data_IF_428443126818
#
_entry.id   IF_428443126818
#
_cell.length_a   1.000
_cell.length_b   1.000
_cell.length_c   1.000
_cell.angle_alpha   90.00
_cell.angle_beta   90.00
_cell.angle_gamma   90.00
#
_symmetry.space_group_name_H-M   'P 1'
#
loop_
_entity.id
_entity.type
_entity.pdbx_description
1 polymer ?
#
# COMPACT_ATOMS: atom_id res chain seq x y z
N UNK A 1 13.42 -7.73 -13.25
CA UNK A 1 13.57 -7.14 -11.99
C UNK A 1 15.01 -6.50 -11.64
N UNK A 2 14.80 -5.26 -11.72
CA UNK A 2 16.11 -5.08 -10.80
C UNK A 2 16.28 -4.54 -9.58
N UNK A 3 16.89 -5.15 -8.75
CA UNK A 3 17.06 -4.96 -7.49
C UNK A 3 16.82 -3.12 -7.09
N UNK A 4 15.76 -2.95 -6.31
CA UNK A 4 15.92 -1.26 -5.91
C UNK A 4 15.19 -0.64 -6.61
N UNK A 5 14.57 -1.36 -7.50
CA UNK A 5 13.29 -0.87 -8.64
C UNK A 5 12.48 -0.51 -8.38
N UNK A 6 11.15 0.38 -8.54
CA UNK A 6 9.65 0.08 -8.28
C UNK A 6 9.30 -1.17 -10.03
N UNK A 7 8.23 -1.87 -9.74
CA UNK A 7 7.28 -2.35 -10.68
C UNK A 7 6.64 -1.82 -11.70
N UNK A 8 6.21 -2.43 -12.65
CA UNK A 8 5.24 -1.66 -13.16
C UNK A 8 4.13 -1.50 -12.44
N UNK A 9 2.52 -0.58 -12.79
CA UNK A 9 1.44 -1.14 -12.36
C UNK A 9 0.95 -2.25 -12.39
N UNK A 10 0.02 -2.72 -11.56
CA UNK A 10 -1.03 -4.02 -11.57
C UNK A 10 -2.05 -3.68 -10.85
N UNK A 11 -3.59 -4.28 -11.16
CA UNK A 11 -4.19 -4.34 -10.43
C UNK A 11 -4.42 -5.06 -9.47
N UNK A 12 -4.77 -4.34 -8.73
CA UNK A 12 -4.89 -5.32 -6.89
C UNK A 12 -5.48 -6.40 -7.11
N UNK A 13 -5.07 -7.63 -6.82
CA UNK A 13 -5.74 -8.74 -6.46
C UNK A 13 -6.11 -9.00 -5.17
N UNK A 14 -7.07 -10.15 -4.53
CA UNK A 14 -7.22 -10.36 -2.91
C UNK A 14 -6.20 -10.20 -1.94
N UNK A 15 -4.91 -11.48 -2.38
CA UNK A 15 -4.07 -10.96 -1.62
C UNK A 15 -3.48 -9.27 -1.26
N UNK A 16 -3.76 -8.37 -2.18
CA UNK A 16 -2.87 -6.73 -1.94
C UNK A 16 -3.82 -6.17 -1.10
N UNK A 17 -5.55 -6.29 -1.58
CA UNK A 17 -6.56 -6.11 -0.55
C UNK A 17 -6.35 -6.36 1.17
N UNK A 18 -6.29 -8.18 1.38
CA UNK A 18 -5.81 -8.45 2.00
C UNK A 18 -4.73 -7.71 3.24
N UNK A 19 -3.55 -7.38 2.27
CA UNK A 19 -2.25 -6.33 2.89
C UNK A 19 -2.30 -5.17 3.29
N UNK A 20 -3.37 -4.49 2.47
CA UNK A 20 -4.12 -3.25 2.65
C UNK A 20 -5.09 -3.37 4.02
N UNK A 21 -6.12 -4.21 4.10
CA UNK A 21 -6.91 -4.30 5.22
C UNK A 21 -6.00 -4.71 6.25
N UNK A 22 -5.15 -5.47 6.27
CA UNK A 22 -4.51 -5.90 7.96
C UNK A 22 -3.61 -4.72 8.45
N UNK A 23 -2.61 -3.69 7.66
CA UNK A 23 -2.36 -2.06 7.70
C UNK A 23 -3.32 -1.22 8.24
N UNK A 24 -4.85 -1.46 8.27
CA UNK A 24 -5.30 -0.23 7.82
C UNK A 24 -5.82 0.22 9.45
N UNK A 25 -5.58 -0.34 10.21
CA UNK A 25 -5.97 0.04 11.36
C UNK A 25 -4.41 1.36 11.87
N UNK A 26 -3.52 1.01 11.73
CA UNK A 26 -2.15 1.44 11.46
C UNK A 26 -2.35 2.85 10.81
N UNK A 27 -3.20 2.87 9.71
CA UNK A 27 -3.02 4.41 9.15
C UNK A 27 -4.06 4.87 9.68
N UNK A 28 -5.10 4.32 10.08
CA UNK A 28 -6.21 5.12 10.77
C UNK A 28 -5.46 5.70 12.27
N UNK A 29 -5.03 5.20 12.62
CA UNK A 29 -4.70 5.53 13.56
C UNK A 29 -3.52 6.96 13.59
N UNK A 30 -2.84 6.30 12.20
CA UNK A 30 -1.57 7.52 11.56
C UNK A 30 -2.30 8.69 11.37
N UNK A 31 -3.58 9.01 10.27
CA UNK A 31 -3.95 9.98 9.79
C UNK A 31 -5.28 10.26 10.66
N UNK A 32 -5.54 9.88 11.74
CA UNK A 32 -6.84 10.11 13.28
C UNK A 32 -7.95 10.00 12.03
N UNK A 33 -8.47 9.36 11.27
CA UNK A 33 -9.41 9.39 10.43
C UNK A 33 -10.08 7.73 10.37
N UNK A 34 -11.26 7.98 10.37
CA UNK A 34 -12.16 6.69 10.14
C UNK A 34 -12.01 6.07 8.75
N UNK A 35 -11.82 4.70 7.52
CA UNK A 35 -11.88 4.65 6.53
C UNK A 35 -13.30 3.60 6.25
N UNK A 36 -14.47 4.13 6.36
CA UNK A 36 -15.49 3.45 6.21
C UNK A 36 -15.38 2.08 4.62
N UNK A 37 -14.96 3.09 3.41
CA UNK A 37 -14.44 2.66 2.13
C UNK A 37 -13.07 2.59 2.31
N UNK A 38 -12.55 1.22 1.79
CA UNK A 38 -11.18 0.73 2.00
C UNK A 38 -10.65 -0.44 0.68
N UNK A 39 -10.28 -0.08 -0.27
CA UNK A 39 -10.51 -0.74 -1.55
C UNK A 39 -9.23 -0.44 -2.22
N UNK A 40 -8.49 -1.48 -2.38
CA UNK A 40 -7.23 -1.57 -2.96
C UNK A 40 -7.68 -1.72 -5.04
N UNK A 41 -6.91 -0.50 -5.21
CA UNK A 41 -7.03 -0.60 -6.82
C UNK A 41 -5.81 -1.11 -7.81
N UNK A 42 -4.83 -0.17 -7.47
CA UNK A 42 -3.60 -0.61 -8.05
C UNK A 42 -2.31 -0.61 -7.29
N UNK A 43 -1.55 -2.03 -7.53
CA UNK A 43 0.09 -1.94 -6.65
C UNK A 43 0.85 -1.96 -7.35
N UNK A 44 2.16 -1.55 -6.58
CA UNK A 44 3.53 -1.68 -7.21
C UNK A 44 4.22 -2.26 -6.56
N UNK A 45 5.52 -3.15 -6.57
CA UNK A 45 6.24 -3.71 -5.71
C UNK A 45 7.64 -3.32 -5.79
N UNK A 46 8.32 -3.39 -4.75
CA UNK A 46 9.88 -3.26 -4.87
C UNK A 46 10.86 -4.44 -3.77
N UNK A 47 11.58 -4.85 -4.85
CA UNK A 47 12.45 -5.56 -3.39
C UNK A 47 13.33 -5.02 -3.18
N UNK A 48 13.76 -5.28 -1.67
CA UNK A 48 14.26 -5.05 -0.67
C UNK A 48 15.21 -6.44 0.12
N UNK A 49 15.43 -6.20 1.58
CA UNK A 49 15.68 -6.70 2.66
C UNK A 49 14.29 -7.71 2.64
N UNK A 50 13.30 -7.52 1.96
CA UNK A 50 11.81 -8.13 2.39
C UNK A 50 11.41 -7.65 1.01
N UNK A 51 10.02 -7.11 1.02
CA UNK A 51 9.57 -6.59 -0.05
C UNK A 51 8.32 -4.82 0.07
N UNK A 52 8.88 -3.86 -0.39
CA UNK A 52 7.68 -2.78 -0.66
C UNK A 52 6.65 -2.97 -1.23
N UNK A 53 5.29 -3.07 -0.49
CA UNK A 53 3.97 -3.02 -1.34
C UNK A 53 3.87 -1.32 -1.63
N UNK A 54 3.89 -0.66 -2.81
CA UNK A 54 3.07 0.57 -3.17
C UNK A 54 1.28 0.03 -3.21
N UNK A 55 0.55 0.91 -2.42
CA UNK A 55 -1.13 0.15 -2.94
C UNK A 55 -1.91 1.53 -3.33
N UNK A 56 -2.69 1.55 -4.11
CA UNK A 56 -3.80 2.77 -4.44
C UNK A 56 -4.81 2.04 -3.88
N UNK A 57 -5.49 2.60 -2.65
CA UNK A 57 -6.65 2.80 -2.56
C UNK A 57 -7.38 3.55 -2.01
N UNK A 58 -8.82 3.32 -2.87
CA UNK A 58 -10.14 4.01 -2.87
C UNK A 58 -10.53 3.94 -1.45
N UNK A 59 -10.78 5.33 -0.36
CA UNK A 59 -11.31 5.51 0.51
C UNK A 59 -12.67 6.65 0.54
N UNK A 60 -12.93 6.60 -0.74
CA UNK A 60 -14.67 7.59 -1.18
C UNK A 60 -14.51 7.40 -2.11
N UNK A 61 -15.80 8.94 -2.75
CA UNK A 61 -15.71 9.10 -3.71
C UNK A 61 -14.78 9.95 -4.51
N UNK A 62 -14.38 9.92 -5.24
CA UNK A 62 -12.91 10.65 -5.79
C UNK A 62 -11.71 10.66 -4.71
N UNK A 63 -11.71 9.90 -3.68
CA UNK A 63 -10.48 10.27 -2.81
C UNK A 63 -10.16 8.86 -2.68
N UNK A 64 -8.98 8.96 -2.88
CA UNK A 64 -7.33 7.80 -2.78
C UNK A 64 -6.54 8.16 -1.81
N UNK A 65 -5.98 6.75 -0.86
CA UNK A 65 -4.61 7.03 -0.38
C UNK A 65 -3.34 6.14 -1.14
N UNK A 66 -2.46 6.51 -1.00
CA UNK A 66 -1.41 5.35 -1.56
C UNK A 66 -0.51 5.23 0.09
N UNK A 67 -0.32 4.01 0.03
CA UNK A 67 0.35 3.36 1.28
C UNK A 67 1.58 2.81 0.90
N UNK A 68 1.95 2.55 1.39
CA UNK A 68 3.61 1.45 1.53
C UNK A 68 3.66 0.97 2.84
N UNK A 69 3.43 -0.39 2.23
CA UNK A 69 3.48 -1.49 3.38
C UNK A 69 5.08 -2.41 3.11
N UNK A 70 5.78 -2.72 4.11
CA UNK A 70 6.68 -3.41 4.50
C UNK A 70 6.61 -4.94 4.82
N UNK A 71 6.77 -6.08 3.99
CA UNK A 71 6.71 -7.20 4.14
C UNK A 71 8.12 -7.96 4.44
N UNK A 72 8.52 -8.06 5.46
CA UNK A 72 9.83 -8.86 5.93
C UNK A 72 9.77 -10.39 5.49
N UNK A 73 11.36 -10.46 5.45
CA UNK A 73 11.69 -11.87 4.96
C UNK A 73 11.04 -12.98 5.80
N UNK A 74 10.66 -14.43 4.85
CA UNK A 74 9.65 -15.49 5.88
C UNK A 74 10.79 -15.74 6.73
N UNK A 75 12.06 -15.67 6.63
CA UNK A 75 12.82 -15.85 8.24
C UNK A 75 13.38 -15.19 9.51
N UNK A 76 12.02 -13.60 9.25
CA UNK A 76 12.07 -12.81 10.12
C UNK A 76 10.64 -12.64 10.13
N UNK A 77 10.01 -12.26 11.46
CA UNK A 77 8.38 -12.53 11.88
C UNK A 77 8.20 -11.14 10.43
N UNK A 78 7.04 -12.22 9.70
CA UNK A 78 6.51 -11.78 8.45
C UNK A 78 5.17 -10.74 8.80
N UNK A 79 5.36 -9.52 9.33
CA UNK A 79 3.99 -8.63 10.03
C UNK A 79 4.14 -7.53 8.74
N UNK A 80 2.91 -7.20 8.72
CA UNK A 80 2.83 -6.33 7.70
C UNK A 80 2.89 -5.08 8.22
N UNK A 81 4.28 -3.71 8.05
CA UNK A 81 3.98 -2.80 8.19
C UNK A 81 3.88 -1.67 7.95
N UNK A 82 2.91 -0.86 8.22
CA UNK A 82 2.72 0.31 7.33
C UNK A 82 3.69 1.28 7.77
N UNK A 83 4.76 1.65 6.56
CA UNK A 83 6.28 2.17 6.75
C UNK A 83 5.80 3.97 5.91
N UNK A 84 4.70 4.14 5.45
CA UNK A 84 4.41 5.41 4.66
C UNK A 84 3.11 5.47 3.78
N UNK A 85 2.71 6.78 4.17
CA UNK A 85 1.12 7.34 3.51
C UNK A 85 1.51 8.41 2.55
N UNK A 86 0.47 8.75 1.46
CA UNK A 86 0.19 9.73 1.10
C UNK A 86 -1.61 9.70 0.97
N UNK A 87 -1.60 11.13 1.20
CA UNK A 87 -3.32 11.39 1.38
C UNK A 87 -3.64 12.31 0.36
N UNK A 88 -4.66 12.65 0.21
CA UNK A 88 -5.12 13.63 -0.94
C UNK A 88 -5.08 12.97 -2.33
N UNK A 89 -5.02 12.04 -2.28
CA UNK A 89 -4.64 11.32 -4.12
C UNK A 89 -6.26 11.51 -4.92
N UNK A 90 -6.24 11.34 -5.95
CA UNK A 90 -7.33 11.00 -7.29
C UNK A 90 -6.83 9.55 -7.90
N UNK A 91 -7.62 9.52 -8.49
CA UNK A 91 -7.46 8.25 -9.50
C UNK A 91 -6.37 8.24 -10.05
N UNK A 92 -6.15 9.52 -11.06
CA UNK A 92 -5.17 9.76 -12.04
C UNK A 92 -3.60 9.80 -11.37
N UNK A 93 -3.75 9.71 -10.21
CA UNK A 93 -2.70 9.81 -9.35
C UNK A 93 -1.55 8.82 -9.93
N UNK A 94 -0.10 9.16 -10.10
CA UNK A 94 0.62 7.38 -10.20
C UNK A 94 1.34 7.04 -8.93
N UNK A 95 1.21 5.44 -8.70
CA UNK A 95 2.09 5.17 -7.85
C UNK A 95 3.71 5.58 -7.99
N UNK A 96 3.80 6.44 -7.43
CA UNK A 96 5.79 6.60 -7.41
C UNK A 96 6.30 6.16 -5.71
N UNK A 97 7.48 5.81 -6.49
CA UNK A 97 8.55 5.58 -4.94
C UNK A 97 8.69 6.74 -3.82
N UNK A 98 8.08 6.87 -2.63
CA UNK A 98 8.20 7.44 -1.45
C UNK A 98 8.93 6.62 -0.14
#
# INVERSE_FOLDING_TARGET
>A
MIPGGLSEAKPATPEIQEIANEVKPQLEEKTNETYQKFEAIEYKTQVVAGINYYIKVKVGDNRYIHIKVFKGLPVQDSSLTLTGYQTGKSEDDELTGF
#
